data_IF_499291790690
#
_entry.id   IF_499291790690
#
_cell.length_a   1.000
_cell.length_b   1.000
_cell.length_c   1.000
_cell.angle_alpha   90.00
_cell.angle_beta   90.00
_cell.angle_gamma   90.00
#
_symmetry.space_group_name_H-M   'P 1'
#
loop_
_entity.id
_entity.type
_entity.pdbx_description
1 polymer ?
#
# COMPACT_ATOMS: atom_id res chain seq x y z
N UNK A 1 10.69 3.33 -21.61
CA UNK A 1 10.15 2.70 -23.21
C UNK A 1 8.20 2.11 -22.45
N UNK A 2 8.21 1.16 -21.74
CA UNK A 2 7.14 0.58 -21.46
C UNK A 2 5.86 1.13 -21.15
N UNK A 3 6.13 2.63 -20.23
CA UNK A 3 4.94 3.56 -19.49
C UNK A 3 4.78 4.21 -20.89
N UNK A 4 5.05 4.29 -21.50
CA UNK A 4 4.90 5.26 -22.99
C UNK A 4 3.73 4.49 -23.93
N UNK A 5 4.94 3.38 -24.22
CA UNK A 5 3.71 2.26 -25.07
C UNK A 5 2.33 2.50 -24.20
N UNK A 6 1.96 1.87 -22.78
CA UNK A 6 1.21 1.80 -22.27
C UNK A 6 0.23 2.84 -22.20
N UNK A 7 0.29 4.05 -22.93
CA UNK A 7 -0.48 5.49 -22.50
C UNK A 7 -0.65 5.78 -20.98
N UNK A 8 0.78 5.58 -19.89
CA UNK A 8 0.77 6.06 -19.01
C UNK A 8 1.56 7.47 -18.81
N UNK A 9 1.54 8.34 -18.38
CA UNK A 9 2.48 9.44 -18.49
C UNK A 9 3.06 9.61 -16.83
N UNK A 10 3.85 9.89 -17.16
CA UNK A 10 4.77 10.02 -15.98
C UNK A 10 4.07 10.50 -14.83
N UNK A 11 3.48 12.14 -14.89
CA UNK A 11 2.91 12.39 -13.72
C UNK A 11 1.00 12.21 -13.27
N UNK A 12 0.67 11.07 -14.17
CA UNK A 12 -0.34 10.25 -14.45
C UNK A 12 -0.56 9.76 -12.56
N UNK A 13 -2.16 10.15 -12.45
CA UNK A 13 -2.17 9.39 -10.71
C UNK A 13 -1.51 8.12 -10.48
N UNK A 14 -1.48 7.44 -9.16
CA UNK A 14 -1.08 6.82 -8.87
C UNK A 14 -2.01 5.93 -7.66
N UNK A 15 -1.52 4.75 -7.15
CA UNK A 15 -2.02 4.22 -6.52
C UNK A 15 -1.38 3.09 -5.87
N UNK A 16 -1.58 2.77 -4.55
CA UNK A 16 -0.29 1.18 -4.52
C UNK A 16 -1.25 -0.27 -3.91
N UNK A 17 -0.90 -1.05 -3.64
CA UNK A 17 -1.29 -2.15 -3.30
C UNK A 17 -0.01 -3.16 -2.63
N UNK A 18 -0.31 -3.67 -1.72
CA UNK A 18 0.78 -4.21 -0.65
C UNK A 18 -0.13 -5.60 0.16
N UNK A 19 0.50 -6.82 -0.60
CA UNK A 19 0.20 -8.27 -0.26
C UNK A 19 1.40 -8.59 0.67
N UNK A 20 1.08 -9.20 1.62
CA UNK A 20 1.88 -9.25 2.92
C UNK A 20 2.43 -10.81 2.62
N UNK A 21 1.61 -12.00 2.66
CA UNK A 21 1.89 -13.47 1.90
C UNK A 21 2.80 -13.09 1.03
N UNK A 22 2.40 -12.49 0.19
CA UNK A 22 3.27 -12.60 -1.19
C UNK A 22 4.62 -11.81 -0.98
N UNK A 23 4.87 -10.80 0.35
CA UNK A 23 5.64 -9.96 0.25
C UNK A 23 5.83 -8.62 -1.03
N UNK A 24 4.79 -8.55 -1.77
CA UNK A 24 5.14 -7.39 -2.37
C UNK A 24 4.32 -5.96 -2.57
N UNK A 25 4.62 -5.26 -3.17
CA UNK A 25 4.51 -4.05 -3.13
C UNK A 25 4.22 -3.64 -4.38
N UNK A 26 3.20 -3.29 -5.03
CA UNK A 26 2.39 -3.08 -6.72
C UNK A 26 2.28 -1.46 -6.27
N UNK A 27 2.95 -0.90 -7.70
CA UNK A 27 2.65 0.48 -8.09
C UNK A 27 1.38 0.55 -9.04
N UNK A 28 0.19 1.21 -9.33
CA UNK A 28 -0.68 1.06 -10.21
C UNK A 28 -0.64 2.61 -10.90
N UNK A 29 -0.73 3.02 -11.95
CA UNK A 29 -0.65 4.29 -12.61
C UNK A 29 -2.25 4.21 -13.66
N UNK A 30 -2.43 5.48 -13.27
CA UNK A 30 -3.74 5.71 -14.15
C UNK A 30 -3.05 5.98 -15.96
N UNK A 31 -4.11 5.08 -17.08
CA UNK A 31 -3.56 5.05 -18.30
C UNK A 31 -4.44 6.59 -19.01
N UNK A 32 -4.24 7.58 -20.04
CA UNK A 32 -5.15 8.18 -20.85
C UNK A 32 -6.47 8.37 -20.64
N UNK A 33 -7.24 6.69 -20.32
CA UNK A 33 -8.30 6.65 -20.46
C UNK A 33 -9.11 6.40 -19.05
N UNK A 34 -7.97 7.23 -17.95
CA UNK A 34 -8.49 6.99 -16.82
C UNK A 34 -8.54 5.79 -15.97
N UNK A 35 -8.40 4.61 -16.29
CA UNK A 35 -8.14 3.60 -15.80
C UNK A 35 -6.45 2.92 -15.71
N UNK A 36 -6.51 2.65 -14.56
CA UNK A 36 -5.52 1.96 -13.50
C UNK A 36 -4.53 0.78 -14.68
N UNK A 37 -3.76 0.73 -14.47
CA UNK A 37 -2.58 -0.31 -15.01
C UNK A 37 -1.23 -0.34 -14.21
N UNK A 38 -0.87 -2.16 -14.11
CA UNK A 38 0.44 -1.85 -13.46
C UNK A 38 1.27 -1.57 -14.08
N UNK A 39 2.28 -0.79 -13.03
CA UNK A 39 3.27 -0.06 -13.74
C UNK A 39 4.50 -0.74 -13.39
N UNK A 40 4.33 -1.30 -11.97
CA UNK A 40 5.62 -1.82 -11.78
C UNK A 40 5.41 -3.00 -10.35
N UNK A 41 6.39 -3.61 -10.14
CA UNK A 41 6.09 -4.46 -8.54
C UNK A 41 7.68 -4.78 -8.06
N UNK A 42 7.12 -4.49 -6.74
CA UNK A 42 8.65 -4.54 -5.67
C UNK A 42 8.76 -5.58 -4.91
N UNK A 43 9.50 -5.95 -4.40
CA UNK A 43 9.64 -6.56 -3.68
C UNK A 43 10.01 -5.69 -2.26
N UNK A 44 9.10 -6.77 -1.39
CA UNK A 44 9.27 -5.85 0.09
C UNK A 44 9.91 -6.67 1.03
N UNK A 45 11.28 -6.08 1.89
CA UNK A 45 12.18 -6.76 2.68
C UNK A 45 11.78 -7.00 3.39
N UNK A 46 10.82 -6.36 4.29
CA UNK A 46 10.61 -6.75 5.43
C UNK A 46 9.13 -6.48 6.05
N UNK A 47 8.13 -6.67 6.37
CA UNK A 47 7.46 -6.14 7.04
C UNK A 47 6.89 -7.08 8.37
N UNK A 48 6.24 -6.29 9.49
CA UNK A 48 5.89 -7.02 10.96
C UNK A 48 5.18 -7.00 11.39
N UNK A 49 5.01 -8.43 12.03
CA UNK A 49 4.07 -8.92 12.52
C UNK A 49 3.68 -10.65 11.82
N UNK A 50 2.56 -10.28 11.77
CA UNK A 50 1.26 -11.97 10.66
C UNK A 50 0.42 -10.78 9.96
N UNK A 51 -0.32 -12.21 9.01
CA UNK A 51 -1.76 -11.72 8.52
C UNK A 51 -2.51 -10.92 9.75
N UNK A 52 -3.09 -10.27 9.40
CA UNK A 52 -3.85 -9.54 10.39
C UNK A 52 -3.71 -8.02 10.18
N UNK A 53 -5.30 -7.62 10.67
CA UNK A 53 -4.49 -6.08 11.06
C UNK A 53 -4.08 -5.71 12.00
N UNK A 54 -3.64 -4.12 12.14
CA UNK A 54 -2.91 -3.83 13.35
C UNK A 54 -3.91 -3.21 14.29
N UNK A 55 -3.59 -3.38 15.45
CA UNK A 55 -4.63 -3.12 16.95
C UNK A 55 -4.49 -2.29 17.56
N UNK A 56 -2.99 -2.25 18.36
CA UNK A 56 -2.35 -1.35 19.42
C UNK A 56 -0.88 -0.90 18.78
N UNK A 57 -0.49 0.18 19.42
CA UNK A 57 0.45 1.14 19.28
C UNK A 57 1.69 -0.31 19.86
N UNK A 58 3.00 -0.62 19.16
CA UNK A 58 3.70 -1.40 19.84
C UNK A 58 3.58 -2.58 19.43
N UNK A 59 2.00 -3.03 18.53
CA UNK A 59 1.99 -4.72 18.69
C UNK A 59 3.08 -4.93 17.86
N UNK A 60 3.97 -4.54 16.86
CA UNK A 60 4.72 -4.81 16.13
C UNK A 60 4.09 -5.54 14.54
N UNK A 61 2.96 -4.78 14.54
CA UNK A 61 1.82 -5.38 13.53
C UNK A 61 1.90 -4.54 11.97
N UNK A 62 2.23 -4.42 10.87
CA UNK A 62 1.94 -4.03 9.85
C UNK A 62 -0.01 -3.44 9.42
N UNK A 63 -0.57 -2.24 9.53
CA UNK A 63 -1.76 -2.81 8.77
C UNK A 63 -2.21 -3.55 7.80
N UNK A 64 -3.78 -3.30 7.95
CA UNK A 64 -4.42 -4.59 6.47
C UNK A 64 -5.81 -3.25 6.16
N UNK A 65 -5.47 -2.74 5.00
CA UNK A 65 -7.53 -1.94 5.26
C UNK A 65 -6.66 -0.53 3.34
N UNK A 66 -7.76 -0.05 3.35
CA UNK A 66 -7.30 1.30 2.84
C UNK A 66 -7.08 2.40 3.23
N UNK A 67 -6.08 2.88 2.95
CA UNK A 67 -5.25 4.55 3.51
C UNK A 67 -4.81 4.92 2.50
N UNK A 68 -4.49 6.10 2.97
CA UNK A 68 -4.20 7.63 1.62
C UNK A 68 -3.04 8.27 2.35
N UNK A 69 -2.32 8.57 1.50
CA UNK A 69 -0.39 9.26 1.31
C UNK A 69 -1.39 10.89 0.48
N UNK A 70 -0.93 11.73 1.65
CA UNK A 70 -1.10 12.83 0.76
C UNK A 70 -0.10 14.03 1.17
N UNK A 71 0.81 14.54 -0.02
CA UNK A 71 2.18 15.52 0.14
C UNK A 71 2.72 15.45 1.36
N UNK A 72 1.89 16.27 2.57
CA UNK A 72 2.43 16.73 3.96
C UNK A 72 2.70 14.98 4.40
N UNK A 73 2.50 13.73 3.96
CA UNK A 73 3.02 12.64 4.34
C UNK A 73 4.51 11.85 3.76
N UNK A 74 4.82 12.61 2.57
CA UNK A 74 6.15 12.18 2.59
C UNK A 74 7.38 12.80 2.78
N UNK A 75 8.37 12.01 3.02
CA UNK A 75 8.97 12.53 3.91
C UNK A 75 10.73 12.25 3.29
N UNK A 76 11.47 13.55 2.84
CA UNK A 76 12.42 13.33 1.79
C UNK A 76 13.82 13.12 2.69
N UNK A 77 13.77 13.56 4.10
CA UNK A 77 14.99 13.48 4.91
C UNK A 77 14.34 12.44 5.98
N UNK A 78 14.09 11.22 5.55
CA UNK A 78 13.94 10.23 6.46
C UNK A 78 15.32 9.16 6.81
N UNK A 79 15.55 9.54 7.91
CA UNK A 79 16.35 8.41 8.77
C UNK A 79 16.88 6.84 8.23
N UNK A 80 15.51 6.29 7.26
CA UNK A 80 15.77 5.17 6.96
C UNK A 80 15.86 4.91 5.13
N UNK A 81 16.57 6.37 4.59
CA UNK A 81 16.53 6.59 3.65
C UNK A 81 15.26 6.49 2.38
N UNK A 82 14.62 7.77 2.44
CA UNK A 82 12.97 8.17 1.82
C UNK A 82 12.00 7.41 3.13
N UNK A 83 10.78 8.49 2.96
CA UNK A 83 10.04 7.36 3.29
C UNK A 83 8.76 7.86 3.28
N UNK A 84 7.31 7.28 3.30
CA UNK A 84 6.27 7.77 3.54
C UNK A 84 5.69 7.03 4.31
N UNK A 85 4.15 8.05 5.10
CA UNK A 85 3.07 7.99 6.22
C UNK A 85 2.29 7.30 5.15
N UNK A 86 1.80 6.18 5.51
CA UNK A 86 0.61 5.66 4.67
C UNK A 86 -1.11 5.97 5.42
N UNK A 87 -1.02 6.58 6.69
CA UNK A 87 -2.12 7.30 7.01
C UNK A 87 -2.79 6.37 8.13
N UNK A 88 -2.27 5.79 8.53
CA UNK A 88 -3.19 4.52 9.91
C UNK A 88 -2.58 5.19 10.99
N UNK A 89 -3.44 5.49 11.85
CA UNK A 89 -4.85 4.34 11.66
C UNK A 89 -6.21 5.61 10.86
N UNK A 90 -6.84 5.05 10.07
CA UNK A 90 -7.47 6.18 9.57
C UNK A 90 -8.89 6.15 10.35
N UNK A 91 -9.77 6.52 9.64
CA UNK A 91 -11.33 6.82 10.15
C UNK A 91 -11.90 5.19 10.84
N UNK A 92 -11.72 4.31 9.86
CA UNK A 92 -12.24 3.26 10.42
C UNK A 92 -11.76 2.65 11.93
N UNK A 93 -10.21 2.54 11.27
CA UNK A 93 -9.17 2.39 12.68
C UNK A 93 -9.37 2.94 13.60
N UNK A 94 -9.98 4.22 13.88
CA UNK A 94 -10.26 4.67 15.20
C UNK A 94 -11.26 4.96 15.87
N UNK A 95 -12.52 4.42 14.80
CA UNK A 95 -13.67 4.14 15.22
C UNK A 95 -13.60 2.45 15.93
N UNK A 96 -12.45 1.79 15.32
CA UNK A 96 -12.71 0.39 15.86
C UNK A 96 -11.39 0.47 16.91
N UNK A 97 -11.08 1.58 17.77
CA UNK A 97 -10.95 1.72 18.88
C UNK A 97 -8.59 1.18 18.72
N UNK A 98 -8.76 0.90 17.25
CA UNK A 98 -7.14 0.78 16.49
C UNK A 98 -6.22 2.28 17.06
N UNK A 99 -4.78 2.44 17.71
CA UNK A 99 -4.25 2.84 18.20
C UNK A 99 -2.25 2.35 17.34
N UNK A 100 -1.88 4.04 17.36
CA UNK A 100 -0.58 3.84 17.04
C UNK A 100 -0.87 4.41 15.75
N UNK A 101 1.07 4.92 15.78
CA UNK A 101 1.23 6.03 14.57
C UNK A 101 2.69 5.41 13.63
N UNK A 102 3.03 6.64 12.79
CA UNK A 102 4.21 6.21 12.10
C UNK A 102 4.52 4.83 11.39
N UNK A 103 3.20 4.37 10.58
CA UNK A 103 3.11 3.00 9.66
C UNK A 103 3.84 3.62 7.97
N UNK A 104 5.17 3.48 8.16
CA UNK A 104 6.06 3.94 7.24
C UNK A 104 5.78 2.79 5.82
N UNK A 105 6.53 3.16 4.38
CA UNK A 105 6.99 3.20 3.92
C UNK A 105 8.11 3.19 3.76
N UNK A 106 9.57 2.85 3.86
CA UNK A 106 10.73 3.13 3.64
C UNK A 106 11.73 2.52 3.35
N UNK A 107 13.17 2.47 2.60
CA UNK A 107 13.97 2.22 2.56
C UNK A 107 14.91 1.58 3.96
N UNK A 108 16.27 1.02 3.70
CA UNK A 108 17.16 0.56 4.63
C UNK A 108 16.61 -0.74 5.10
N UNK A 109 15.82 -1.71 4.58
CA UNK A 109 15.78 -3.22 4.60
C UNK A 109 15.20 -3.84 5.90
N UNK A 110 15.14 -2.80 7.03
CA UNK A 110 15.10 -3.01 8.44
C UNK A 110 13.57 -2.25 9.04
N UNK A 111 12.74 -3.56 9.56
CA UNK A 111 11.49 -3.30 9.89
C UNK A 111 11.33 -3.31 11.56
N UNK A 112 10.59 -2.70 12.06
CA UNK A 112 9.85 -2.33 13.27
C UNK A 112 8.49 -2.01 13.33
N UNK A 113 7.97 -2.70 12.68
CA UNK A 113 5.93 -1.65 12.35
C UNK A 113 5.82 -1.64 10.58
N UNK A 114 7.02 -1.45 10.04
CA UNK A 114 6.68 -0.43 8.82
C UNK A 114 6.92 -1.75 7.55
N UNK A 115 6.60 -1.23 6.18
CA UNK A 115 6.83 -1.70 5.24
C UNK A 115 8.09 -1.37 4.94
N UNK A 116 9.66 -2.19 5.12
CA UNK A 116 10.75 -1.90 4.59
C UNK A 116 11.02 -2.32 3.09
N UNK A 117 11.60 -1.22 2.37
CA UNK A 117 12.27 -1.45 0.97
C UNK A 117 13.68 -1.64 0.86
N UNK A 118 14.26 -1.68 -0.43
CA UNK A 118 15.51 -1.55 -0.69
C UNK A 118 15.73 -0.06 -1.13
N UNK A 119 16.82 0.50 -1.09
CA UNK A 119 17.03 2.49 -0.91
C UNK A 119 17.05 2.28 -2.60
N UNK A 120 17.36 1.35 -3.49
CA UNK A 120 16.77 1.43 -4.64
C UNK A 120 15.44 1.33 -5.25
N UNK A 121 14.48 0.77 -4.32
CA UNK A 121 13.22 0.52 -5.11
C UNK A 121 12.53 1.64 -4.02
N UNK A 122 12.60 2.13 -3.01
CA UNK A 122 11.70 3.33 -1.95
C UNK A 122 12.18 4.42 -3.14
N UNK A 123 13.11 4.39 -4.09
CA UNK A 123 13.36 6.19 -4.43
C UNK A 123 12.41 6.21 -5.78
N UNK A 124 12.14 4.91 -6.32
CA UNK A 124 11.03 4.72 -7.53
C UNK A 124 9.99 4.71 -6.78
N UNK A 125 9.36 3.93 -6.31
CA UNK A 125 8.16 4.40 -5.24
C UNK A 125 7.76 5.95 -4.44
N UNK A 126 9.00 6.53 -4.05
CA UNK A 126 8.30 7.64 -3.52
C UNK A 126 8.34 8.39 -5.01
N UNK A 127 9.40 8.38 -5.96
CA UNK A 127 8.96 9.32 -7.26
C UNK A 127 7.66 9.48 -7.55
N UNK A 128 7.37 7.80 -7.89
CA UNK A 128 5.83 7.77 -8.46
C UNK A 128 4.68 8.62 -7.62
N UNK A 129 4.47 8.60 -6.50
CA UNK A 129 3.70 9.86 -5.33
C UNK A 129 4.12 10.83 -5.82
N UNK A 130 5.41 11.13 -5.55
CA UNK A 130 5.91 12.74 -5.69
C UNK A 130 5.39 13.24 -7.23
N UNK A 131 6.02 12.11 -8.30
CA UNK A 131 5.71 13.38 -9.51
C UNK A 131 4.28 12.85 -9.85
N UNK A 132 2.96 12.10 -9.14
CA UNK A 132 1.78 12.04 -9.45
C UNK A 132 0.71 12.90 -8.08
N UNK A 133 1.99 13.64 -7.59
CA UNK A 133 1.38 15.39 -6.75
C UNK A 133 1.54 16.24 -7.76
N UNK A 134 2.73 15.92 -8.44
CA UNK A 134 3.31 17.17 -9.23
C UNK A 134 2.23 17.47 -10.37
N UNK A 135 1.54 16.12 -10.91
CA UNK A 135 1.01 15.79 -11.67
C UNK A 135 -0.71 16.84 -11.19
N UNK A 136 -0.66 17.20 -9.59
CA UNK A 136 -2.05 17.31 -9.52
C UNK A 136 -3.18 16.44 -9.07
N UNK A 137 -2.20 14.86 -8.69
CA UNK A 137 -3.04 14.18 -7.71
C UNK A 137 -2.97 14.95 -6.40
N UNK A 138 -3.78 14.94 -5.27
CA UNK A 138 -4.11 15.78 -4.06
C UNK A 138 -3.82 14.22 -3.02
N UNK A 139 -4.17 13.03 -3.42
CA UNK A 139 -4.14 12.00 -2.36
C UNK A 139 -3.44 10.49 -3.69
N UNK A 140 -2.87 9.71 -3.03
CA UNK A 140 -2.95 8.44 -3.61
C UNK A 140 -3.54 7.74 -2.40
N UNK A 141 -4.13 6.40 -3.17
CA UNK A 141 -4.64 5.44 -2.02
C UNK A 141 -3.49 4.23 -1.85
N UNK A 142 -3.38 3.64 -0.74
CA UNK A 142 -2.53 2.47 -0.68
C UNK A 142 -3.59 1.21 -0.21
N UNK A 143 -3.58 0.31 -0.50
CA UNK A 143 -4.23 -0.75 -0.04
C UNK A 143 -4.02 -1.99 0.14
N UNK A 144 -3.50 -2.07 1.56
CA UNK A 144 -3.10 -3.10 2.42
C UNK A 144 -3.85 -4.40 2.64
N UNK A 145 -3.63 -5.51 1.58
CA UNK A 145 -4.19 -6.77 1.80
C UNK A 145 -3.27 -7.96 2.67
N UNK A 146 -4.10 -8.93 2.93
CA UNK A 146 -3.12 -10.13 3.77
C UNK A 146 -2.34 -10.45 2.52
N UNK A 147 -3.27 -11.17 1.39
CA UNK A 147 -2.35 -12.07 0.60
C UNK A 147 -3.85 -11.54 -0.74
N UNK A 148 -2.84 -12.00 -1.60
CA UNK A 148 -4.39 -11.55 -3.48
C UNK A 148 -5.15 -12.63 -2.95
N UNK A 149 -6.50 -12.02 -2.93
CA UNK A 149 -7.75 -11.89 -2.29
C UNK A 149 -8.43 -12.87 -3.73
N UNK A 150 -7.79 -13.80 -4.14
CA UNK A 150 -8.22 -14.82 -4.62
C UNK A 150 -9.33 -15.99 -3.89
N UNK A 151 -10.53 -16.52 -4.95
CA UNK A 151 -11.28 -17.79 -4.06
C UNK A 151 -10.22 -18.78 -3.05
N UNK A 152 -9.30 -19.35 -4.39
CA UNK A 152 -9.02 -20.00 -3.22
C UNK A 152 -8.16 -19.47 -1.80
N UNK A 153 -7.38 -18.94 -1.89
CA UNK A 153 -7.00 -17.92 -0.83
C UNK A 153 -7.86 -17.86 0.36
N UNK A 154 -8.87 -17.47 0.01
CA UNK A 154 -10.39 -16.77 1.11
C UNK A 154 -10.42 -18.21 1.24
N UNK A 155 -10.89 -19.58 0.95
CA UNK A 155 -11.21 -20.75 1.28
C UNK A 155 -10.19 -21.36 2.07
N UNK A 156 -8.71 -20.92 1.69
CA UNK A 156 -7.26 -21.24 2.52
C UNK A 156 -7.44 -20.93 4.09
N UNK A 157 -8.10 -19.55 3.87
CA UNK A 157 -7.83 -19.04 5.16
C UNK A 157 -9.58 -18.68 6.02
N UNK A 158 -10.53 -19.75 5.66
CA UNK A 158 -12.05 -19.36 5.87
C UNK A 158 -11.88 -19.53 7.46
N UNK A 159 -10.75 -20.23 8.49
CA UNK A 159 -10.82 -20.43 9.65
C UNK A 159 -10.31 -19.44 10.63
N UNK A 160 -9.81 -18.78 9.87
CA UNK A 160 -8.67 -17.24 10.79
C UNK A 160 -9.28 -16.72 11.41
N UNK A 161 -9.36 -15.88 12.40
CA UNK A 161 -9.83 -15.16 13.31
C UNK A 161 -10.62 -13.84 12.64
N UNK A 162 -9.76 -13.62 11.16
CA UNK A 162 -9.53 -12.04 11.11
C UNK A 162 -10.75 -12.31 9.58
N UNK A 163 -10.79 -13.70 9.36
CA UNK A 163 -11.76 -13.72 8.13
C UNK A 163 -12.79 -12.81 7.74
N UNK A 164 -13.50 -12.65 8.78
CA UNK A 164 -14.79 -11.96 8.64
C UNK A 164 -14.10 -10.32 8.04
N UNK A 165 -13.17 -9.87 8.63
CA UNK A 165 -12.82 -8.29 8.66
C UNK A 165 -12.04 -8.62 6.71
N UNK A 166 -11.20 -9.63 6.20
CA UNK A 166 -10.78 -10.36 5.20
C UNK A 166 -12.13 -10.16 3.47
N UNK A 167 -13.44 -10.61 4.56
CA UNK A 167 -14.59 -10.64 3.55
C UNK A 167 -14.92 -9.31 3.33
N UNK A 168 -14.98 -8.14 4.44
CA UNK A 168 -14.56 -6.79 4.34
C UNK A 168 -13.91 -6.36 3.56
N UNK A 169 -12.62 -6.59 3.62
CA UNK A 169 -11.50 -5.83 2.50
C UNK A 169 -11.64 -6.12 1.15
N UNK A 170 -12.23 -7.87 0.70
CA UNK A 170 -12.48 -8.30 -0.37
C UNK A 170 -13.38 -7.48 -1.43
N UNK A 171 -14.30 -6.48 -0.95
CA UNK A 171 -15.37 -6.14 -1.39
C UNK A 171 -14.60 -4.95 -2.36
N UNK A 172 -13.73 -4.32 -1.42
CA UNK A 172 -13.01 -3.08 -2.08
C UNK A 172 -12.02 -3.92 -3.02
N UNK A 173 -11.34 -4.94 -2.60
CA UNK A 173 -10.12 -6.06 -3.79
C UNK A 173 -10.91 -5.73 -4.88
N UNK A 174 -12.24 -7.03 -4.83
CA UNK A 174 -13.11 -7.05 -6.11
C UNK A 174 -13.42 -6.34 -7.12
N UNK A 175 -13.92 -4.89 -6.59
CA UNK A 175 -14.36 -3.92 -7.17
C UNK A 175 -12.98 -3.25 -7.91
N UNK A 176 -12.08 -2.74 -7.55
CA UNK A 176 -10.92 -2.39 -8.12
C UNK A 176 -10.49 -3.58 -9.37
N UNK A 177 -10.53 -4.60 -9.33
CA UNK A 177 -10.44 -5.53 -10.13
C UNK A 177 -11.42 -5.44 -11.05
N UNK A 178 -12.39 -5.40 -11.10
CA UNK A 178 -13.44 -5.35 -11.94
C UNK A 178 -13.03 -4.06 -12.95
N UNK A 179 -13.56 -3.04 -12.39
CA UNK A 179 -13.48 -1.20 -12.43
C UNK A 179 -12.02 -0.74 -12.76
N UNK A 180 -11.17 -1.39 -12.42
CA UNK A 180 -9.54 -0.17 -12.81
C UNK A 180 -9.90 0.61 -12.30
N UNK A 181 -10.46 1.77 -11.91
CA UNK A 181 -10.45 3.15 -10.96
C UNK A 181 -10.26 3.74 -9.78
#
# INVERSE_FOLDING_TARGET
ADMKAKGMVRTSSVMARIFKEEGKLEIWKAKINGRYDLVATYDICKWSGKLGPKYTEGDRQAPEGFYTVRPSQMNPRSNYHLSFNIGFPNAYDRANGRTGQNLMVHGACSSSGCYSMTDAQIEQIYAFGRDAFQGGQTEFQIQAFPFRMTAANMARYRNDPNYEFWKMLKVGYDNFEITKV
#
